data_IF_060493151444
#
_entry.id   IF_060493151444
#
_cell.length_a   1.000
_cell.length_b   1.000
_cell.length_c   1.000
_cell.angle_alpha   90.00
_cell.angle_beta   90.00
_cell.angle_gamma   90.00
#
_symmetry.space_group_name_H-M   'P 1'
#
loop_
_entity.id
_entity.type
_entity.pdbx_description
1 polymer ?
#
# COMPACT_ATOMS: atom_id res chain seq x y z
N UNK A 1 -19.54 -38.29 -16.93
CA UNK A 1 -19.33 -36.61 -16.31
C UNK A 1 -20.30 -36.29 -17.16
N UNK A 2 -21.21 -35.49 -16.79
CA UNK A 2 -22.27 -34.27 -16.75
C UNK A 2 -21.58 -33.17 -17.46
N UNK A 3 -21.58 -32.13 -18.64
CA UNK A 3 -21.32 -31.23 -18.55
C UNK A 3 -21.34 -30.06 -17.54
N UNK A 4 -22.06 -29.95 -16.50
CA UNK A 4 -22.16 -29.26 -15.34
C UNK A 4 -20.84 -29.40 -14.49
N UNK A 5 -20.49 -30.75 -14.76
CA UNK A 5 -19.46 -31.32 -13.67
C UNK A 5 -18.39 -31.15 -14.19
N UNK A 6 -17.88 -30.77 -15.63
CA UNK A 6 -17.28 -30.46 -16.33
C UNK A 6 -16.44 -28.67 -16.23
N UNK A 7 -17.61 -27.88 -16.47
CA UNK A 7 -17.62 -26.34 -15.94
C UNK A 7 -17.76 -26.50 -15.10
N UNK A 8 -17.59 -26.96 -14.03
CA UNK A 8 -17.85 -26.89 -12.25
C UNK A 8 -15.94 -27.29 -12.09
N UNK A 9 -15.15 -27.82 -12.55
CA UNK A 9 -14.13 -28.25 -12.43
C UNK A 9 -12.82 -27.40 -13.36
N UNK A 10 -13.56 -26.85 -14.39
CA UNK A 10 -13.04 -25.65 -14.97
C UNK A 10 -13.11 -24.39 -14.24
N UNK A 11 -13.82 -23.91 -13.82
CA UNK A 11 -14.39 -23.15 -12.36
C UNK A 11 -13.07 -22.76 -11.82
N UNK A 12 -13.17 -24.21 -10.82
CA UNK A 12 -12.30 -24.90 -9.52
C UNK A 12 -10.63 -24.43 -10.15
N UNK A 13 -9.98 -24.93 -11.22
CA UNK A 13 -9.26 -24.78 -11.81
C UNK A 13 -8.69 -23.66 -12.09
N UNK A 14 -9.48 -22.63 -12.64
CA UNK A 14 -9.16 -21.01 -13.12
C UNK A 14 -8.72 -20.53 -11.85
N UNK A 15 -9.38 -20.58 -10.78
CA UNK A 15 -9.82 -19.89 -9.58
C UNK A 15 -7.95 -20.68 -8.97
N UNK A 16 -7.93 -21.68 -8.64
CA UNK A 16 -6.80 -22.08 -8.42
C UNK A 16 -5.23 -21.93 -8.83
N UNK A 17 -5.15 -21.50 -10.42
CA UNK A 17 -4.54 -20.81 -10.85
C UNK A 17 -4.31 -20.09 -10.64
N UNK A 18 -5.45 -18.38 -10.07
CA UNK A 18 -5.43 -17.22 -10.32
C UNK A 18 -4.91 -16.95 -8.76
N UNK A 19 -5.32 -17.67 -7.50
CA UNK A 19 -4.67 -17.74 -6.50
C UNK A 19 -3.23 -18.07 -5.90
N UNK A 20 -2.87 -18.85 -7.28
CA UNK A 20 -1.35 -19.35 -7.13
C UNK A 20 -0.91 -18.24 -8.16
N UNK A 21 -1.10 -17.46 -8.92
CA UNK A 21 -0.59 -16.34 -9.42
C UNK A 21 -0.65 -15.02 -8.61
N UNK A 22 -1.89 -14.76 -7.75
CA UNK A 22 -1.40 -13.95 -6.33
C UNK A 22 -0.30 -14.14 -5.65
N UNK A 23 -0.16 -15.24 -5.29
CA UNK A 23 0.40 -15.61 -4.24
C UNK A 23 2.26 -15.90 -4.92
N UNK A 24 2.66 -15.91 -6.14
CA UNK A 24 3.29 -15.64 -6.83
C UNK A 24 3.87 -13.81 -6.80
N UNK A 25 3.30 -13.04 -7.04
CA UNK A 25 3.05 -12.20 -7.15
C UNK A 25 3.68 -11.31 -5.64
N UNK A 26 2.85 -12.27 -3.91
CA UNK A 26 3.13 -11.65 -2.63
C UNK A 26 4.53 -12.22 -2.74
N UNK A 27 5.03 -13.46 -3.37
CA UNK A 27 6.70 -13.90 -2.84
C UNK A 27 7.67 -13.26 -3.84
N UNK A 28 7.45 -12.31 -4.88
CA UNK A 28 8.20 -11.33 -5.67
C UNK A 28 8.62 -9.98 -4.81
N UNK A 29 7.17 -9.66 -4.60
CA UNK A 29 7.12 -8.58 -3.51
C UNK A 29 8.30 -8.61 -2.35
N UNK A 30 7.98 -9.45 -1.56
CA UNK A 30 8.79 -9.84 -0.60
C UNK A 30 10.45 -9.41 -0.83
N UNK A 31 10.74 -10.59 -1.94
CA UNK A 31 12.15 -10.54 -2.71
C UNK A 31 12.45 -9.21 -2.80
N UNK A 32 11.85 -7.91 -3.52
CA UNK A 32 12.38 -6.84 -3.87
C UNK A 32 13.05 -6.33 -2.43
N UNK A 33 12.47 -6.77 -1.12
CA UNK A 33 12.76 -5.73 0.24
C UNK A 33 12.86 -4.36 0.30
N UNK A 34 11.96 -3.79 0.00
CA UNK A 34 11.25 -2.45 -0.40
C UNK A 34 11.37 -1.77 1.51
N UNK A 35 12.30 -0.69 1.76
CA UNK A 35 12.39 -0.80 2.99
C UNK A 35 11.14 0.63 3.13
N UNK A 36 10.62 0.44 4.31
CA UNK A 36 9.48 1.43 4.77
C UNK A 36 8.53 1.63 4.09
N UNK A 37 8.49 0.28 3.42
CA UNK A 37 6.90 -0.37 3.41
C UNK A 37 6.71 -1.73 3.62
N UNK A 38 5.35 -1.67 4.79
CA UNK A 38 4.65 -3.34 4.79
C UNK A 38 3.68 -4.10 4.16
N UNK A 39 3.61 -4.68 3.74
CA UNK A 39 2.28 -5.29 2.88
C UNK A 39 2.34 -6.37 2.90
N UNK A 40 1.07 -7.19 3.21
CA UNK A 40 0.25 -8.36 3.44
C UNK A 40 -1.14 -8.54 2.86
N UNK A 41 -1.20 -9.73 2.11
CA UNK A 41 -2.49 -10.01 1.64
C UNK A 41 -3.60 -10.37 2.94
N UNK A 42 -4.97 -9.91 2.67
CA UNK A 42 -6.07 -9.99 3.65
C UNK A 42 -6.24 -11.48 4.11
N UNK A 43 -6.29 -11.69 5.41
CA UNK A 43 -6.81 -12.96 5.61
C UNK A 43 -7.77 -13.42 4.87
N UNK A 44 -9.00 -12.52 4.85
CA UNK A 44 -10.56 -13.21 3.81
C UNK A 44 -10.39 -13.10 2.62
N UNK A 45 -9.33 -12.61 2.04
CA UNK A 45 -9.23 -11.92 0.45
C UNK A 45 -8.42 -12.00 -0.18
N UNK A 46 -7.51 -12.71 -0.98
CA UNK A 46 -6.10 -12.76 -1.65
C UNK A 46 -5.98 -11.34 -2.58
N UNK A 47 -7.40 -10.71 -2.72
CA UNK A 47 -7.17 -9.54 -3.61
C UNK A 47 -7.49 -8.29 -3.08
N UNK A 48 -7.17 -8.21 -1.76
CA UNK A 48 -6.84 -6.89 -0.89
C UNK A 48 -5.69 -7.26 0.00
N UNK A 49 -4.98 -6.41 -0.23
CA UNK A 49 -3.33 -5.71 0.47
C UNK A 49 -3.76 -5.05 1.62
N UNK A 50 -3.23 -5.15 2.11
CA UNK A 50 -3.30 -4.68 3.70
C UNK A 50 -1.78 -3.64 3.36
N UNK A 51 -1.62 -2.35 3.18
CA UNK A 51 -0.18 -1.53 3.21
C UNK A 51 -0.32 -0.50 4.57
N UNK A 52 1.27 -0.63 5.09
CA UNK A 52 1.54 0.93 5.80
C UNK A 52 2.96 1.33 4.56
N UNK A 53 3.00 2.53 4.40
CA UNK A 53 4.15 2.76 4.67
C UNK A 53 4.98 4.35 5.55
N UNK A 54 6.05 3.73 5.67
CA UNK A 54 7.22 4.40 6.40
C UNK A 54 8.02 5.83 5.96
N UNK A 55 7.22 6.82 5.79
CA UNK A 55 8.10 7.79 5.20
C UNK A 55 9.31 8.32 5.84
N UNK A 56 10.31 8.00 5.51
CA UNK A 56 11.89 8.31 5.90
C UNK A 56 12.33 9.66 5.64
N UNK A 57 12.23 10.16 4.27
CA UNK A 57 12.53 11.76 3.72
C UNK A 57 11.45 12.50 3.15
N UNK A 58 11.64 13.93 2.98
CA UNK A 58 11.21 14.91 2.40
C UNK A 58 10.16 15.34 3.11
N UNK A 59 9.37 15.91 2.34
CA UNK A 59 8.23 16.94 2.72
C UNK A 59 6.97 16.01 4.12
N UNK A 60 6.95 14.63 3.66
CA UNK A 60 6.11 13.79 4.08
C UNK A 60 6.60 12.81 5.08
N UNK A 61 8.01 13.12 5.31
CA UNK A 61 9.00 12.60 6.77
C UNK A 61 8.23 12.65 8.03
N UNK A 62 8.14 11.07 8.78
CA UNK A 62 7.78 10.47 9.84
C UNK A 62 6.43 10.32 9.98
N UNK A 63 5.75 10.43 8.43
CA UNK A 63 3.86 10.49 8.41
C UNK A 63 4.26 8.37 7.95
N UNK A 64 3.10 7.98 8.58
CA UNK A 64 2.68 7.03 8.58
C UNK A 64 1.31 6.42 8.14
N UNK A 65 1.28 6.02 6.70
CA UNK A 65 0.18 6.02 6.22
C UNK A 65 -0.35 4.54 5.77
N UNK A 66 -1.33 4.61 6.00
CA UNK A 66 -1.96 3.01 5.92
C UNK A 66 -2.87 3.07 4.77
N UNK A 67 -3.03 2.48 3.42
CA UNK A 67 -3.72 2.12 2.71
C UNK A 67 -4.13 0.85 2.43
N UNK A 68 -4.99 0.34 0.86
CA UNK A 68 -5.36 -0.74 0.70
C UNK A 68 -5.00 -0.93 -0.54
N UNK A 69 -4.48 -1.87 -1.23
CA UNK A 69 -4.30 -2.89 -2.53
C UNK A 69 -5.43 -2.98 -2.60
N UNK A 70 -6.41 -3.38 -4.13
CA UNK A 70 -7.34 -3.59 -4.62
C UNK A 70 -7.06 -4.47 -5.70
N UNK A 71 -6.83 -5.67 -5.97
CA UNK A 71 -6.79 -6.43 -7.26
C UNK A 71 -8.35 -6.92 -7.31
N UNK A 72 -7.84 -6.66 -9.20
CA UNK A 72 -9.04 -6.45 -9.82
C UNK A 72 -9.47 -8.04 -10.07
N UNK A 73 -10.71 -8.47 -9.95
CA UNK A 73 -11.49 -10.04 -9.64
C UNK A 73 -10.82 -11.05 -11.09
N UNK A 74 -10.65 -9.90 -11.92
CA UNK A 74 -10.40 -10.70 -13.46
C UNK A 74 -8.86 -11.09 -13.67
N UNK A 75 -8.04 -10.65 -12.39
CA UNK A 75 -6.64 -10.86 -12.72
C UNK A 75 -6.30 -12.14 -12.40
N UNK A 76 -4.83 -12.42 -13.58
CA UNK A 76 -4.37 -11.75 -14.23
C UNK A 76 -4.59 -11.70 -15.48
N UNK A 77 -6.07 -11.75 -16.10
CA UNK A 77 -6.45 -11.85 -17.21
C UNK A 77 -7.16 -10.25 -17.51
N UNK A 78 -6.64 -9.27 -16.74
CA UNK A 78 -7.45 -7.77 -17.10
C UNK A 78 -6.30 -6.74 -17.40
N UNK A 79 -6.70 -5.46 -18.04
CA UNK A 79 -5.41 -4.93 -18.24
C UNK A 79 -5.49 -3.59 -17.11
N UNK A 80 -6.68 -3.26 -16.28
CA UNK A 80 -6.82 -2.92 -15.48
C UNK A 80 -6.25 -3.00 -14.11
N UNK A 81 -5.19 -2.10 -13.85
CA UNK A 81 -4.66 -2.00 -12.78
C UNK A 81 -5.23 -2.08 -11.32
N UNK A 82 -4.43 -2.80 -10.39
CA UNK A 82 -4.83 -2.24 -9.02
C UNK A 82 -5.18 -1.30 -8.45
N UNK A 83 -6.00 -0.83 -7.70
CA UNK A 83 -6.37 0.16 -7.29
C UNK A 83 -5.91 0.95 -6.00
N UNK A 84 -4.65 1.24 -5.54
CA UNK A 84 -4.24 2.29 -3.77
C UNK A 84 -5.31 2.55 -3.78
N UNK A 85 -5.83 2.71 -2.21
CA UNK A 85 -6.72 3.45 -1.54
C UNK A 85 -6.13 3.72 -0.23
N UNK A 86 -5.16 5.25 -0.05
CA UNK A 86 -5.28 5.27 1.36
C UNK A 86 -6.41 5.57 2.12
N UNK A 87 -6.40 4.72 3.31
CA UNK A 87 -7.29 4.69 4.61
C UNK A 87 -6.32 5.92 5.96
N UNK A 88 -5.49 6.17 5.60
CA UNK A 88 -5.07 7.54 6.48
C UNK A 88 -5.45 8.62 5.23
N UNK A 89 -5.47 9.31 6.38
CA UNK A 89 -5.87 11.16 5.08
C UNK A 89 -4.21 11.54 4.77
N UNK A 90 -4.42 11.51 3.56
CA UNK A 90 -3.41 12.11 2.83
C UNK A 90 -3.14 13.45 1.97
N UNK A 91 -2.64 14.56 2.05
CA UNK A 91 -2.82 15.35 1.06
C UNK A 91 -1.78 16.08 0.21
N UNK A 92 -1.81 15.21 -0.76
CA UNK A 92 -0.87 14.87 -2.10
C UNK A 92 -1.90 15.39 -3.31
N UNK A 93 -1.13 15.80 -4.62
CA UNK A 93 -1.68 16.14 -5.76
C UNK A 93 -2.53 14.58 -6.80
N UNK A 94 -1.76 13.92 -6.27
CA UNK A 94 -1.54 12.08 -7.10
C UNK A 94 -3.03 11.34 -5.92
N UNK A 95 -3.43 12.03 -5.09
CA UNK A 95 -4.31 11.52 -3.94
C UNK A 95 -6.13 12.12 -4.11
N UNK A 96 -6.91 11.48 -4.65
CA UNK A 96 -8.10 11.99 -4.48
C UNK A 96 -8.67 12.18 -2.98
N UNK A 97 -8.75 13.51 -2.78
CA UNK A 97 -9.00 13.57 -1.09
C UNK A 97 -10.49 13.10 -0.66
N UNK A 98 -11.22 12.80 -1.63
CA UNK A 98 -12.59 12.16 -1.07
C UNK A 98 -12.40 11.06 -1.09
N UNK A 99 -11.47 9.65 -1.59
CA UNK A 99 -11.71 8.03 -1.94
C UNK A 99 -10.18 8.33 -1.52
N UNK A 100 -9.56 8.61 -1.28
CA UNK A 100 -8.14 8.22 -0.89
C UNK A 100 -7.65 7.78 -1.84
N UNK A 101 -7.92 7.54 -3.22
CA UNK A 101 -7.45 6.72 -4.26
C UNK A 101 -6.37 7.55 -4.83
N UNK A 102 -4.93 6.62 -5.14
CA UNK A 102 -4.31 7.25 -6.09
C UNK A 102 -4.25 7.28 -7.13
N UNK A 103 -3.47 8.13 -8.14
CA UNK A 103 -3.34 8.36 -9.65
C UNK A 103 -2.06 7.23 -9.71
N UNK A 104 -2.28 6.62 -10.36
CA UNK A 104 -0.78 5.63 -10.91
C UNK A 104 -0.77 5.51 -12.88
N UNK A 105 -1.52 6.33 -13.41
CA UNK A 105 -1.57 6.41 -14.44
C UNK A 105 -0.12 6.80 -15.13
N UNK A 106 0.50 7.90 -14.85
CA UNK A 106 1.77 8.34 -14.88
C UNK A 106 2.74 6.99 -14.73
N UNK A 107 2.89 5.94 -14.10
CA UNK A 107 3.69 5.21 -14.21
C UNK A 107 2.87 3.78 -14.88
N UNK A 108 1.99 3.77 -14.96
CA UNK A 108 1.11 2.79 -15.78
C UNK A 108 -0.21 3.21 -16.48
N UNK A 109 0.63 3.80 -17.33
CA UNK A 109 -0.70 4.14 -18.89
C UNK A 109 -0.63 2.98 -19.50
N UNK A 110 -0.35 1.62 -19.71
CA UNK A 110 -1.03 0.63 -19.99
C UNK A 110 -0.59 -0.54 -19.08
N UNK A 111 -1.72 -1.02 -18.21
CA UNK A 111 -1.36 -2.44 -17.61
C UNK A 111 -1.45 -3.43 -18.18
N UNK A 112 -0.50 -4.48 -17.67
CA UNK A 112 -0.26 -5.65 -18.74
C UNK A 112 0.14 -6.85 -18.06
N UNK A 113 0.71 -8.17 -18.38
CA UNK A 113 1.43 -8.82 -17.70
C UNK A 113 2.64 -8.82 -17.26
N UNK A 114 3.42 -7.70 -17.91
CA UNK A 114 4.76 -7.23 -17.53
C UNK A 114 4.61 -6.37 -16.49
N UNK A 115 3.40 -6.03 -15.77
CA UNK A 115 3.47 -4.95 -14.83
C UNK A 115 3.02 -6.19 -13.55
N UNK A 116 4.23 -5.70 -12.33
CA UNK A 116 3.70 -6.72 -11.05
C UNK A 116 3.52 -6.06 -10.26
N UNK A 117 2.85 -6.19 -8.84
CA UNK A 117 2.29 -5.16 -7.47
C UNK A 117 3.45 -4.64 -6.93
N UNK A 118 4.53 -5.28 -7.16
CA UNK A 118 6.06 -4.76 -6.25
C UNK A 118 6.58 -3.69 -6.90
N UNK A 119 6.05 -3.31 -8.41
CA UNK A 119 6.52 -2.03 -9.33
C UNK A 119 5.59 -0.66 -8.34
N UNK A 120 3.99 -1.37 -8.44
CA UNK A 120 3.62 -0.65 -7.77
C UNK A 120 3.51 0.28 -6.35
N UNK A 121 4.30 -1.11 -5.53
CA UNK A 121 4.68 -0.73 -4.15
C UNK A 121 6.08 0.10 -4.43
N UNK A 122 7.10 0.10 -4.98
CA UNK A 122 7.85 0.72 -5.23
C UNK A 122 6.95 2.36 -5.66
N UNK A 123 6.20 2.43 -6.71
CA UNK A 123 5.70 3.56 -7.16
C UNK A 123 5.16 4.42 -5.73
N UNK A 124 4.32 3.74 -5.13
CA UNK A 124 4.16 4.66 -3.45
C UNK A 124 5.23 5.20 -2.87
N UNK A 125 6.26 4.74 -2.94
CA UNK A 125 7.38 5.29 -2.11
C UNK A 125 7.78 6.85 -3.01
N UNK A 126 7.89 6.25 -4.51
CA UNK A 126 8.12 7.63 -5.37
C UNK A 126 7.86 8.44 -5.24
N UNK A 127 5.99 8.64 -4.91
CA UNK A 127 5.18 9.45 -4.85
C UNK A 127 5.70 10.38 -3.63
N UNK A 128 6.23 10.11 -2.50
CA UNK A 128 6.10 10.38 -1.60
C UNK A 128 7.33 11.48 -1.80
N UNK A 129 8.51 10.72 -2.45
CA UNK A 129 9.18 11.93 -2.71
C UNK A 129 9.44 12.47 -3.91
N UNK A 130 8.54 12.25 -4.95
CA UNK A 130 8.72 13.30 -5.76
C UNK A 130 6.87 13.72 -5.67
N UNK A 131 6.76 14.88 -5.17
CA UNK A 131 5.32 15.22 -5.40
C UNK A 131 4.47 15.53 -6.51
N UNK A 132 5.50 16.07 -7.63
CA UNK A 132 4.93 16.80 -8.75
C UNK A 132 5.07 15.68 -9.92
N UNK A 133 3.95 15.30 -10.40
CA UNK A 133 4.07 14.29 -11.54
C UNK A 133 2.88 14.51 -12.57
N UNK A 134 3.19 15.90 -12.90
CA UNK A 134 2.21 16.33 -14.01
C UNK A 134 1.18 16.36 -14.25
N UNK A 135 0.49 14.88 -14.12
CA UNK A 135 -1.26 14.91 -13.58
C UNK A 135 -1.40 15.24 -11.78
N UNK A 136 -2.74 15.49 -11.90
CA UNK A 136 -3.17 15.86 -10.17
C UNK A 136 -4.63 15.46 -10.65
N UNK A 137 -4.97 14.68 -9.38
CA UNK A 137 -6.41 14.34 -8.80
C UNK A 137 -6.80 14.92 -8.02
N UNK A 138 -5.93 15.81 -7.12
CA UNK A 138 -6.33 17.01 -6.39
C UNK A 138 -5.58 17.96 -6.24
N UNK A 139 -6.55 19.14 -7.36
CA UNK A 139 -6.34 20.17 -7.61
C UNK A 139 -5.79 21.42 -6.36
N UNK A 140 -6.50 21.45 -5.41
CA UNK A 140 -6.22 22.09 -4.43
C UNK A 140 -4.48 22.02 -3.88
N UNK A 141 -4.26 20.19 -3.40
CA UNK A 141 -2.82 20.62 -3.32
C UNK A 141 -1.99 20.70 -4.68
N UNK A 142 -2.38 20.73 -5.61
CA UNK A 142 -1.45 20.97 -7.00
C UNK A 142 -1.54 22.72 -6.88
N UNK A 143 -2.74 23.46 -6.63
CA UNK A 143 -2.19 25.01 -6.49
C UNK A 143 -1.50 25.60 -5.78
N UNK A 144 -1.86 24.45 -4.57
CA UNK A 144 -1.07 25.33 -3.10
C UNK A 144 0.03 24.83 -3.17
N UNK A 145 1.01 23.54 -4.08
CA UNK A 145 2.15 23.36 -4.31
C UNK A 145 2.62 24.34 -5.00
N UNK A 146 2.08 24.73 -6.18
CA UNK A 146 2.38 25.83 -7.00
C UNK A 146 2.90 27.60 -7.27
N UNK A 147 1.72 27.91 -5.90
CA UNK A 147 1.14 28.66 -5.85
C UNK A 147 1.37 29.39 -4.68
N UNK A 148 0.99 28.46 -3.75
CA UNK A 148 1.18 28.43 -1.92
C UNK A 148 2.16 27.51 -0.96
N UNK A 149 3.50 27.87 -1.49
CA UNK A 149 3.90 26.44 -0.93
C UNK A 149 4.02 26.82 0.69
N UNK A 150 3.79 27.21 1.12
CA UNK A 150 3.51 27.54 2.60
C UNK A 150 2.33 26.60 3.23
N UNK A 151 1.24 26.73 2.36
CA UNK A 151 -0.26 26.42 2.78
C UNK A 151 0.13 24.79 2.71
N UNK A 152 1.03 24.67 1.38
CA UNK A 152 0.69 23.44 1.15
C UNK A 152 1.89 22.30 2.10
N UNK A 153 2.81 23.22 2.55
CA UNK A 153 4.04 22.83 3.72
C UNK A 153 2.57 22.25 4.90
N UNK A 154 1.72 23.48 5.43
CA UNK A 154 1.10 23.44 6.55
C UNK A 154 0.09 21.75 6.53
N UNK A 155 -0.86 22.15 5.47
CA UNK A 155 -1.20 20.67 5.19
C UNK A 155 -0.67 19.35 5.33
N UNK A 156 0.62 19.46 4.48
CA UNK A 156 1.40 18.19 4.33
C UNK A 156 1.34 17.80 5.82
N UNK A 157 2.24 18.97 7.03
CA UNK A 157 2.55 18.86 8.01
C UNK A 157 1.43 18.40 9.07
N UNK A 158 0.16 18.88 8.48
CA UNK A 158 -1.53 18.24 9.38
C UNK A 158 -1.56 16.46 9.32
N UNK A 159 -1.70 16.17 8.00
CA UNK A 159 -1.66 15.38 7.68
C UNK A 159 -0.67 14.21 8.05
N UNK A 160 0.43 14.40 7.85
CA UNK A 160 1.65 13.56 8.72
C UNK A 160 1.29 13.53 10.26
N UNK A 161 0.96 14.64 11.05
CA UNK A 161 0.58 14.98 12.22
C UNK A 161 -0.95 13.54 13.05
N UNK A 162 -1.65 14.03 11.88
CA UNK A 162 -2.76 12.66 11.89
C UNK A 162 -2.63 11.62 11.76
N UNK A 163 -1.62 10.97 10.92
CA UNK A 163 -1.60 9.59 10.81
C UNK A 163 -0.26 9.09 11.87
N UNK A 164 -0.20 9.82 12.68
CA UNK A 164 0.44 9.64 13.94
C UNK A 164 -0.22 9.30 14.63
N UNK A 165 -0.95 10.50 15.34
CA UNK A 165 -1.95 10.32 16.11
C UNK A 165 -3.26 9.27 15.95
N UNK A 166 -3.63 8.95 15.23
CA UNK A 166 -4.21 7.63 14.40
C UNK A 166 -3.40 6.06 14.31
N UNK A 167 -2.36 6.34 14.85
CA UNK A 167 -1.33 5.23 14.94
C UNK A 167 -2.08 4.26 15.66
N UNK A 168 -2.67 4.43 16.42
CA UNK A 168 -3.53 3.36 17.88
C UNK A 168 -4.99 3.55 17.45
N UNK A 169 -5.44 3.95 16.80
CA UNK A 169 -6.83 3.70 16.61
C UNK A 169 -7.26 2.37 16.43
N UNK A 170 -8.55 1.88 16.85
CA UNK A 170 -9.22 0.50 16.25
C UNK A 170 -9.06 0.48 14.81
N UNK A 171 -9.03 -1.16 14.74
CA UNK A 171 -9.42 -1.60 13.62
C UNK A 171 -10.69 -0.85 12.64
N UNK A 172 -10.53 -0.73 11.01
CA UNK A 172 -11.43 -0.29 10.67
C UNK A 172 -12.15 -1.46 10.19
N UNK A 173 -11.51 -2.80 10.46
CA UNK A 173 -12.28 -3.90 9.69
C UNK A 173 -11.54 -5.25 11.29
N UNK A 174 -12.39 -6.45 11.48
CA UNK A 174 -12.27 -7.78 11.48
C UNK A 174 -11.32 -8.89 10.89
N UNK A 175 -10.62 -8.58 9.87
CA UNK A 175 -9.38 -9.09 9.34
C UNK A 175 -8.62 -8.72 10.07
N UNK A 176 -8.07 -10.62 10.17
CA UNK A 176 -6.80 -10.60 11.26
C UNK A 176 -5.66 -10.07 9.98
N UNK A 177 -5.60 -10.05 9.08
CA UNK A 177 -3.89 -9.44 8.37
C UNK A 177 -3.92 -8.03 8.56
N UNK A 178 -5.06 -6.84 9.11
CA UNK A 178 -4.98 -5.56 9.12
C UNK A 178 -3.84 -5.08 10.15
N UNK A 179 -3.16 -4.58 9.26
CA UNK A 179 -1.96 -3.88 10.60
C UNK A 179 -1.95 -2.70 11.64
N UNK A 180 -1.98 -3.29 12.67
CA UNK A 180 -2.12 -2.83 13.70
C UNK A 180 -1.27 -2.04 14.49
N UNK A 181 -1.13 -1.80 15.23
CA UNK A 181 0.04 -1.01 16.05
C UNK A 181 -0.54 -1.18 17.52
N UNK A 182 0.34 -1.43 18.65
CA UNK A 182 0.41 -1.06 19.84
C UNK A 182 1.42 -0.21 20.76
N UNK A 183 1.07 0.40 21.67
CA UNK A 183 1.72 1.18 22.16
C UNK A 183 2.85 0.27 23.05
N UNK A 184 4.10 0.98 22.70
CA UNK A 184 5.19 0.08 23.55
C UNK A 184 5.14 -0.05 24.47
N UNK A 185 5.16 -1.19 24.90
CA UNK A 185 5.06 -1.64 26.35
C UNK A 185 6.55 -2.59 26.72
N UNK A 186 6.99 -2.46 27.71
CA UNK A 186 8.33 -2.86 28.00
C UNK A 186 8.31 -4.43 28.13
N UNK A 187 7.68 -5.08 29.00
CA UNK A 187 7.79 -6.34 29.43
C UNK A 187 7.32 -7.35 28.03
N UNK A 188 6.09 -6.55 26.96
CA UNK A 188 6.37 -7.37 25.91
C UNK A 188 7.22 -6.90 24.96
N UNK A 189 7.91 -5.84 24.61
CA UNK A 189 8.52 -5.41 23.66
C UNK A 189 9.83 -5.20 24.01
N UNK A 190 10.73 -5.26 25.24
CA UNK A 190 11.77 -4.85 25.29
C UNK A 190 12.73 -6.42 25.08
N UNK A 191 12.29 -7.14 25.09
CA UNK A 191 12.83 -8.43 24.91
C UNK A 191 13.24 -8.56 23.35
N UNK A 192 12.09 -8.22 22.64
CA UNK A 192 12.28 -8.64 21.06
C UNK A 192 13.05 -7.75 20.11
N UNK A 193 12.92 -6.41 20.44
CA UNK A 193 13.94 -5.20 20.30
C UNK A 193 15.15 -5.72 20.86
N UNK A 194 16.30 -6.01 21.96
CA UNK A 194 17.01 -6.46 22.13
C UNK A 194 17.61 -7.88 21.69
N UNK A 195 16.73 -8.87 20.94
CA UNK A 195 17.51 -9.92 20.25
C UNK A 195 17.79 -9.22 18.87
N UNK A 196 16.58 -8.39 18.32
CA UNK A 196 16.72 -7.74 17.23
C UNK A 196 18.03 -6.70 17.01
N UNK A 197 18.59 -5.83 18.37
CA UNK A 197 20.02 -5.35 17.65
C UNK A 197 20.77 -6.22 18.31
N UNK A 198 20.92 -7.52 18.67
CA UNK A 198 22.19 -8.44 18.95
C UNK A 198 22.62 -8.92 17.74
N UNK A 199 20.97 -9.60 16.74
CA UNK A 199 21.30 -9.92 15.46
C UNK A 199 21.50 -9.01 14.24
N UNK A 200 21.47 -7.82 14.25
CA UNK A 200 22.00 -6.81 13.54
C UNK A 200 23.54 -6.49 14.13
N UNK A 201 23.67 -6.63 15.03
CA UNK A 201 25.33 -6.62 15.57
C UNK A 201 26.14 -7.86 14.78
N UNK A 202 25.53 -8.91 14.91
CA UNK A 202 26.30 -10.39 14.54
C UNK A 202 25.99 -10.54 12.83
N UNK A 203 25.32 -10.03 11.97
CA UNK A 203 25.16 -9.65 10.55
C UNK A 203 26.29 -8.69 9.89
N UNK A 204 27.15 -8.22 10.76
CA UNK A 204 27.97 -7.23 10.43
C UNK A 204 29.70 -7.30 9.82
#
# INVERSE_FOLDING_TARGET
MTLDSMALAEKVQAKVHQEYKILAEFKMLQSESIPGLYLIPSAESSFAWFGVIFVRQGLYQDGIFRFLISIPQEFPNTSQPPTVIFQSQVYHPSICPFTGTMDISEAFPKYSSENHLWQIAKYIIYLFEYPDQGKTVNKEAFDAWTENNAEFMAKVKECVKLSIDKLYDPAPTEDKHYIKFDKYDNELHEPVLNEMKNYAEESL
#
